data_IF_440771403723
#
_entry.id   IF_440771403723
#
_cell.length_a   1.000
_cell.length_b   1.000
_cell.length_c   1.000
_cell.angle_alpha   90.00
_cell.angle_beta   90.00
_cell.angle_gamma   90.00
#
_symmetry.space_group_name_H-M   'P 1'
#
loop_
_entity.id
_entity.type
_entity.pdbx_description
1 polymer ?
#
# COMPACT_ATOMS: atom_id res chain seq x y z
N UNK A 1 -7.14 3.65 8.21
CA UNK A 1 -6.63 2.68 7.01
C UNK A 1 -6.92 1.29 7.38
N UNK A 2 -6.71 0.59 6.39
CA UNK A 2 -7.10 -0.95 6.42
C UNK A 2 -6.35 -1.20 7.89
N UNK A 3 -6.76 -2.66 8.19
CA UNK A 3 -6.24 -3.65 10.01
C UNK A 3 -5.41 -3.82 8.93
N UNK A 4 -4.59 -3.79 10.21
CA UNK A 4 -3.10 -4.31 10.01
C UNK A 4 -2.22 -4.27 8.64
N UNK A 5 -2.57 -3.11 7.86
CA UNK A 5 -1.84 -3.16 6.14
C UNK A 5 -2.19 -3.68 5.41
N UNK A 6 -3.77 -4.62 5.80
CA UNK A 6 -4.36 -5.77 4.72
C UNK A 6 -3.87 -7.32 4.90
N UNK A 7 -2.79 -7.76 5.54
CA UNK A 7 -2.36 -8.89 6.09
C UNK A 7 -2.86 -9.47 6.70
N UNK A 8 -4.03 -9.04 7.35
CA UNK A 8 -5.21 -9.82 8.20
C UNK A 8 -6.09 -11.11 8.06
N UNK A 9 -6.50 -10.68 6.63
CA UNK A 9 -7.36 -11.62 6.08
C UNK A 9 -7.63 -11.61 4.70
N UNK A 10 -8.18 -12.67 4.03
CA UNK A 10 -8.14 -13.06 2.59
C UNK A 10 -8.94 -12.40 2.34
N UNK A 11 -10.03 -12.58 3.03
CA UNK A 11 -11.66 -11.67 2.50
C UNK A 11 -11.77 -10.55 3.04
N UNK A 12 -12.43 -9.98 1.87
CA UNK A 12 -12.13 -8.06 1.67
C UNK A 12 -11.98 -7.50 3.04
N UNK A 13 -11.18 -6.17 2.61
CA UNK A 13 -11.05 -5.54 4.30
C UNK A 13 -10.52 -4.09 4.32
N UNK A 14 -10.57 -4.48 2.74
CA UNK A 14 -9.65 -2.92 2.20
C UNK A 14 -10.44 -1.67 2.55
N UNK A 15 -9.75 -0.83 3.48
CA UNK A 15 -9.98 0.57 4.07
C UNK A 15 -10.77 0.40 5.56
N UNK A 16 -10.95 -0.83 5.73
CA UNK A 16 -11.65 -0.83 6.98
C UNK A 16 -10.42 -1.26 8.36
N UNK A 17 -11.02 -0.53 9.30
CA UNK A 17 -10.79 -1.12 10.87
C UNK A 17 -11.49 -0.98 11.85
N UNK A 18 -11.00 -2.19 13.20
CA UNK A 18 -12.22 -2.12 14.22
C UNK A 18 -12.49 -0.78 14.69
N UNK A 19 -11.37 -0.34 14.52
CA UNK A 19 -11.28 1.16 15.65
C UNK A 19 -11.54 2.44 14.50
N UNK A 20 -11.65 2.29 13.15
CA UNK A 20 -11.93 3.17 12.35
C UNK A 20 -13.29 3.21 11.49
N UNK A 21 -14.03 2.16 11.30
CA UNK A 21 -14.69 1.40 11.01
C UNK A 21 -14.38 1.44 9.41
N UNK A 22 -15.75 1.91 8.36
CA UNK A 22 -15.16 1.35 6.91
C UNK A 22 -15.03 2.89 6.39
N UNK A 23 -13.65 2.55 5.56
CA UNK A 23 -13.30 4.03 5.11
C UNK A 23 -13.72 4.02 3.66
N UNK A 24 -14.92 5.09 2.70
CA UNK A 24 -15.40 4.64 1.51
C UNK A 24 -14.41 5.64 0.84
N UNK A 25 -14.61 5.39 -0.63
CA UNK A 25 -13.89 6.11 -1.93
C UNK A 25 -14.88 7.28 -2.09
N UNK A 26 -14.47 8.11 -2.91
CA UNK A 26 -14.73 9.52 -3.26
C UNK A 26 -15.87 9.71 -4.04
N UNK A 27 -15.64 8.88 -5.08
CA UNK A 27 -16.40 9.12 -6.10
C UNK A 27 -17.68 8.26 -6.58
N UNK A 28 -17.97 7.51 -5.70
CA UNK A 28 -19.18 7.21 -5.46
C UNK A 28 -19.70 6.14 -4.31
N UNK A 29 -21.12 6.55 -4.38
CA UNK A 29 -21.45 5.27 -2.51
C UNK A 29 -21.21 4.00 -2.67
N UNK A 30 -20.38 3.64 -1.30
CA UNK A 30 -20.08 2.73 -1.08
C UNK A 30 -18.95 2.07 -1.69
N UNK A 31 -17.76 3.26 -2.30
CA UNK A 31 -16.67 2.51 -3.40
C UNK A 31 -16.11 2.20 -2.07
N UNK A 32 -15.05 1.06 -2.90
CA UNK A 32 -13.67 0.74 -2.40
C UNK A 32 -12.40 2.18 -1.63
N UNK A 33 -12.06 2.66 -0.74
CA UNK A 33 -10.97 2.96 -1.21
C UNK A 33 -9.43 2.75 -1.30
N UNK A 34 -9.81 1.26 -1.44
CA UNK A 34 -8.26 1.09 -1.56
C UNK A 34 -7.61 0.88 0.24
N UNK A 35 -6.40 0.00 0.09
CA UNK A 35 -5.49 0.45 1.29
C UNK A 35 -4.21 0.14 1.09
N UNK A 36 -3.48 -0.22 2.07
CA UNK A 36 -3.99 0.08 3.74
C UNK A 36 -4.00 1.64 3.75
N UNK A 37 -3.73 2.41 3.02
CA UNK A 37 -3.79 4.30 3.14
C UNK A 37 -5.00 4.77 2.97
N UNK A 38 -5.79 3.99 2.89
CA UNK A 38 -7.39 4.72 2.11
C UNK A 38 -7.89 5.77 2.94
N UNK A 39 -7.55 5.49 3.75
CA UNK A 39 -8.30 6.67 5.08
C UNK A 39 -7.59 8.29 4.54
N UNK A 40 -6.32 8.06 4.94
CA UNK A 40 -5.13 9.51 4.40
C UNK A 40 -5.33 9.77 2.78
N UNK A 41 -5.54 9.19 1.93
CA UNK A 41 -6.10 9.15 0.75
C UNK A 41 -7.23 10.00 0.51
N UNK A 42 -8.44 9.34 1.28
CA UNK A 42 -9.92 9.79 0.75
C UNK A 42 -9.62 11.79 1.59
N UNK A 43 -8.72 11.66 3.00
CA UNK A 43 -9.13 12.97 3.64
C UNK A 43 -7.88 13.76 2.86
N UNK A 44 -6.83 13.81 2.01
CA UNK A 44 -6.32 14.58 1.22
C UNK A 44 -7.33 14.92 -0.16
N UNK A 45 -7.91 13.90 -0.61
CA UNK A 45 -8.47 13.94 -2.04
C UNK A 45 -9.91 15.07 -1.89
N UNK A 46 -10.35 15.26 -0.54
CA UNK A 46 -11.70 15.49 0.10
C UNK A 46 -11.37 17.02 0.64
N UNK A 47 -10.22 17.91 0.15
CA UNK A 47 -9.19 18.91 1.11
C UNK A 47 -9.55 18.92 2.74
N UNK A 48 -9.55 17.86 3.33
CA UNK A 48 -9.77 17.42 4.53
C UNK A 48 -8.13 18.13 5.59
N UNK A 49 -7.69 17.94 4.79
CA UNK A 49 -6.24 17.57 4.91
C UNK A 49 -5.00 18.53 3.62
N UNK A 50 -4.19 19.12 4.02
CA UNK A 50 -3.46 19.49 2.91
C UNK A 50 -2.43 18.21 2.22
N UNK A 51 -1.99 17.54 3.15
CA UNK A 51 -0.83 16.07 2.97
C UNK A 51 -1.56 14.80 3.91
N UNK A 52 -1.16 13.94 3.47
CA UNK A 52 -1.15 12.76 4.74
C UNK A 52 0.25 11.95 4.46
N UNK A 53 0.80 11.16 5.50
CA UNK A 53 1.75 10.29 5.37
C UNK A 53 0.85 8.93 5.26
N UNK A 54 1.64 7.98 4.63
CA UNK A 54 1.04 6.52 4.33
C UNK A 54 2.23 5.42 4.47
N UNK A 55 1.87 4.28 4.34
CA UNK A 55 2.72 3.22 4.77
C UNK A 55 2.55 2.18 3.60
N UNK A 56 3.54 1.53 2.58
CA UNK A 56 3.42 0.98 1.28
C UNK A 56 4.82 -0.57 1.58
N UNK A 57 4.12 -1.89 1.81
CA UNK A 57 4.60 -2.38 1.69
C UNK A 57 4.42 -3.15 0.11
N UNK A 58 3.43 -3.08 -0.54
CA UNK A 58 3.08 -3.26 -1.73
C UNK A 58 1.94 -2.70 -1.94
N UNK A 59 2.03 -1.46 -3.04
CA UNK A 59 0.61 -0.86 -3.44
C UNK A 59 -0.01 -0.31 -2.74
N UNK A 60 0.49 0.24 -0.96
CA UNK A 60 -0.50 0.52 -0.51
C UNK A 60 -0.64 1.91 0.07
N UNK A 61 0.13 2.91 -0.63
CA UNK A 61 0.17 4.03 -0.77
C UNK A 61 -0.57 4.32 -2.35
N UNK A 62 0.09 3.83 -3.59
CA UNK A 62 -0.14 4.11 -4.74
C UNK A 62 -1.60 3.58 -5.20
N UNK A 63 -2.13 2.59 -4.66
CA UNK A 63 -3.34 1.96 -4.93
C UNK A 63 -4.55 3.09 -4.52
N UNK A 64 -4.45 3.85 -2.94
CA UNK A 64 -5.73 4.43 -2.53
C UNK A 64 -5.50 5.90 -3.14
N UNK A 65 -4.49 6.14 -3.29
CA UNK A 65 -4.30 7.40 -4.35
C UNK A 65 -4.88 7.75 -5.66
N UNK A 66 -4.51 6.27 -6.25
CA UNK A 66 -5.40 6.23 -7.48
C UNK A 66 -6.77 6.49 -7.62
N UNK A 67 -7.53 5.82 -6.40
CA UNK A 67 -8.90 5.85 -6.22
C UNK A 67 -9.53 6.76 -5.71
N UNK A 68 -8.82 7.30 -5.11
CA UNK A 68 -8.60 8.99 -4.58
C UNK A 68 -8.67 10.31 -5.69
N UNK A 69 -7.97 9.72 -6.76
CA UNK A 69 -7.45 10.37 -7.68
C UNK A 69 -6.49 11.53 -7.13
N UNK A 70 -5.55 11.05 -6.24
CA UNK A 70 -4.26 12.00 -5.64
C UNK A 70 -2.99 11.92 -6.19
N UNK A 71 -1.99 12.55 -5.98
CA UNK A 71 -0.61 11.96 -6.08
C UNK A 71 -0.39 10.99 -4.66
N UNK A 72 -0.23 10.14 -4.91
CA UNK A 72 0.74 8.91 -3.87
C UNK A 72 2.15 8.50 -4.25
N UNK A 73 3.11 9.05 -3.02
CA UNK A 73 4.76 8.78 -3.63
C UNK A 73 5.14 7.74 -2.46
N UNK A 74 5.63 6.71 -3.30
CA UNK A 74 6.20 5.91 -2.33
C UNK A 74 7.80 6.31 -2.93
N UNK A 75 8.31 6.76 -1.62
CA UNK A 75 9.92 7.00 -2.01
C UNK A 75 10.78 5.51 -2.17
N UNK A 76 12.00 5.63 -2.48
CA UNK A 76 13.34 4.80 -2.43
C UNK A 76 13.09 4.18 -0.68
N UNK A 77 13.03 2.99 -0.43
CA UNK A 77 12.90 2.47 1.14
C UNK A 77 14.52 2.69 2.06
N UNK A 78 14.04 3.28 2.91
CA UNK A 78 14.90 4.06 3.89
C UNK A 78 15.05 5.53 3.38
N UNK A 79 14.63 5.92 2.73
CA UNK A 79 14.64 7.59 2.37
C UNK A 79 13.86 8.32 3.72
N UNK A 80 12.63 7.59 3.92
CA UNK A 80 11.85 8.41 5.35
C UNK A 80 12.31 7.06 6.24
N UNK A 81 12.33 7.73 7.42
CA UNK A 81 12.90 6.79 8.44
C UNK A 81 11.58 5.96 9.22
N UNK A 82 11.12 4.55 9.24
CA UNK A 82 10.12 3.82 9.62
C UNK A 82 10.20 3.14 11.23
N UNK A 83 11.04 4.50 12.32
CA UNK A 83 11.21 3.87 13.30
C UNK A 83 10.12 4.22 13.68
N UNK A 84 9.80 3.07 15.07
CA UNK A 84 8.32 3.63 14.97
C UNK A 84 7.03 3.08 14.62
N UNK A 85 7.26 2.81 13.21
CA UNK A 85 6.18 1.95 12.26
C UNK A 85 5.77 0.66 13.17
N UNK A 86 4.83 0.20 13.11
CA UNK A 86 4.11 -0.98 13.15
C UNK A 86 4.49 -1.94 11.45
N UNK A 87 5.19 -2.70 11.21
CA UNK A 87 5.50 -3.05 10.35
C UNK A 87 4.86 -4.41 10.10
N UNK A 88 4.57 -4.40 8.86
CA UNK A 88 4.36 -5.46 7.97
C UNK A 88 4.96 -6.63 7.48
N UNK A 89 6.12 -5.92 6.73
CA UNK A 89 7.28 -6.07 6.38
C UNK A 89 8.76 -5.26 6.67
N UNK A 90 9.41 -5.02 7.56
CA UNK A 90 10.74 -4.43 7.69
C UNK A 90 11.68 -4.81 6.04
N UNK A 91 11.48 -5.38 5.38
CA UNK A 91 12.20 -5.31 4.42
C UNK A 91 11.49 -4.91 3.11
N UNK A 92 9.98 -4.58 3.17
CA UNK A 92 9.70 -3.55 2.15
C UNK A 92 8.90 -2.46 2.63
N UNK A 93 8.89 -2.36 3.32
CA UNK A 93 7.98 -1.14 4.31
C UNK A 93 8.19 0.09 4.36
N UNK A 94 7.67 1.14 3.59
CA UNK A 94 8.59 2.18 3.93
C UNK A 94 7.05 3.37 3.49
N UNK A 95 7.21 4.26 4.76
CA UNK A 95 6.52 5.56 4.66
C UNK A 95 6.59 6.79 3.57
N UNK A 96 5.82 6.84 3.21
CA UNK A 96 5.62 8.06 1.88
C UNK A 96 4.09 8.85 1.89
N UNK A 97 4.14 9.57 1.13
CA UNK A 97 3.49 10.50 0.78
C UNK A 97 2.04 10.83 0.21
N UNK A 98 0.87 11.28 0.54
CA UNK A 98 -0.13 11.78 -0.05
C UNK A 98 -0.43 12.97 0.34
N UNK A 99 -0.49 13.37 -1.49
CA UNK A 99 -0.94 15.06 -1.48
C UNK A 99 -1.60 15.54 -2.81
N UNK A 100 -2.58 16.28 -3.23
CA UNK A 100 -2.95 16.77 -4.20
C UNK A 100 -1.92 17.41 -5.33
N UNK A 101 -1.20 17.86 -5.17
CA UNK A 101 -0.04 18.23 -6.09
C UNK A 101 1.59 17.64 -6.01
N UNK A 102 2.41 17.47 -6.92
CA UNK A 102 3.81 16.81 -6.95
C UNK A 102 4.86 18.23 -6.34
N UNK A 103 4.00 19.25 -6.18
CA UNK A 103 5.20 20.89 -5.61
C UNK A 103 4.58 20.12 -3.48
N UNK A 104 3.93 19.76 -3.11
CA UNK A 104 2.82 19.51 -2.10
C UNK A 104 3.89 18.30 -1.69
N UNK A 105 3.82 17.18 -2.43
CA UNK A 105 4.86 16.20 -2.19
C UNK A 105 6.37 16.39 -2.15
N UNK A 106 6.75 17.29 -2.68
CA UNK A 106 8.51 17.86 -2.85
C UNK A 106 8.69 18.55 -1.42
N UNK A 107 7.41 19.41 -0.83
CA UNK A 107 8.05 20.07 0.19
C UNK A 107 7.37 19.41 1.49
N UNK A 108 7.12 18.00 1.59
CA UNK A 108 6.79 17.50 2.53
C UNK A 108 8.06 16.45 2.79
N UNK A 109 9.14 15.79 1.90
CA UNK A 109 9.69 15.14 1.54
C UNK A 109 11.37 16.12 1.76
N UNK A 110 11.33 17.28 1.60
CA UNK A 110 12.47 17.98 1.81
C UNK A 110 12.12 18.53 3.22
N UNK A 111 11.13 18.80 3.86
CA UNK A 111 10.80 19.28 5.24
C UNK A 111 10.75 17.84 6.63
N UNK A 112 10.25 16.85 6.19
CA UNK A 112 10.12 15.77 7.25
C UNK A 112 11.54 15.24 7.63
N UNK A 113 12.19 15.07 6.61
CA UNK A 113 13.50 13.79 7.09
C UNK A 113 14.17 14.50 8.49
N UNK A 114 14.54 16.13 8.07
CA UNK A 114 15.29 16.50 9.92
C UNK A 114 14.07 16.90 11.07
N UNK A 115 13.00 17.14 10.55
CA UNK A 115 12.05 17.22 12.21
C UNK A 115 12.01 15.64 12.72
N UNK A 116 11.51 14.42 12.05
CA UNK A 116 11.53 12.98 12.30
C UNK A 116 12.47 12.37 13.07
N UNK A 117 13.92 12.76 12.85
CA UNK A 117 15.08 12.67 13.34
C UNK A 117 15.09 12.88 14.61
N UNK A 118 14.69 13.62 14.91
CA UNK A 118 14.88 14.61 16.19
C UNK A 118 13.90 14.44 17.53
N UNK A 119 12.30 14.00 16.96
CA UNK A 119 11.52 13.77 17.73
C UNK A 119 10.74 12.73 18.85
N UNK A 120 11.49 11.16 18.36
CA UNK A 120 10.91 9.93 18.77
C UNK A 120 11.35 9.61 20.25
N UNK A 121 10.33 9.34 21.03
CA UNK A 121 10.42 9.06 22.65
C UNK A 121 9.50 7.90 23.36
N UNK A 122 8.79 7.33 22.72
CA UNK A 122 7.77 6.10 23.55
C UNK A 122 7.07 5.22 22.69
N UNK A 123 6.63 3.71 23.30
CA UNK A 123 6.27 2.80 22.67
C UNK A 123 5.23 2.68 23.74
N UNK A 124 3.73 2.51 23.54
CA UNK A 124 2.90 2.55 24.85
C UNK A 124 2.33 1.19 25.07
N UNK A 125 2.18 0.19 23.75
CA UNK A 125 1.46 -0.83 23.88
C UNK A 125 2.47 -2.15 24.07
N UNK A 126 3.66 -1.75 24.03
CA UNK A 126 4.70 -3.15 24.37
C UNK A 126 4.32 -4.13 23.36
N UNK A 127 3.88 -3.94 22.51
CA UNK A 127 4.15 -4.83 21.41
C UNK A 127 5.42 -5.04 20.51
N UNK A 128 6.28 -5.63 20.74
CA UNK A 128 7.51 -6.32 19.84
C UNK A 128 7.70 -7.17 19.07
N UNK A 129 6.85 -8.02 19.25
CA UNK A 129 6.75 -9.15 17.95
C UNK A 129 5.56 -9.65 17.24
N UNK A 130 5.10 -10.83 16.16
CA UNK A 130 4.08 -11.20 15.66
C UNK A 130 3.32 -11.82 16.76
N UNK A 131 3.79 -12.50 17.44
CA UNK A 131 3.27 -13.14 18.65
C UNK A 131 2.19 -12.47 19.64
N UNK A 132 2.75 -11.26 20.12
CA UNK A 132 2.22 -10.42 21.12
C UNK A 132 1.11 -9.71 20.13
N UNK A 133 1.36 -9.39 19.04
CA UNK A 133 0.24 -8.98 18.06
C UNK A 133 -0.88 -9.95 17.68
N UNK A 134 -0.41 -11.28 18.02
CA UNK A 134 -2.01 -12.19 17.77
C UNK A 134 -2.60 -12.18 18.87
N UNK A 135 -2.48 -12.42 19.86
CA UNK A 135 -2.63 -12.92 21.48
C UNK A 135 -3.44 -11.10 21.57
N UNK A 136 -2.65 -9.72 21.11
CA UNK A 136 -3.77 -9.39 21.57
C UNK A 136 -5.06 -8.67 20.76
N UNK A 137 -4.67 -9.39 19.16
CA UNK A 137 -6.09 -9.07 18.52
C UNK A 137 -6.90 -10.31 18.70
N UNK A 138 -6.59 -11.70 19.43
CA UNK A 138 -7.82 -12.75 19.94
C UNK A 138 -8.13 -12.05 21.18
N UNK A 139 -7.41 -11.52 21.75
CA UNK A 139 -8.01 -10.87 23.41
C UNK A 139 -8.90 -9.71 23.20
N UNK A 140 -8.79 -9.13 22.15
CA UNK A 140 -9.47 -7.33 22.66
C UNK A 140 -11.04 -7.72 21.90
N UNK A 141 -12.32 -7.20 22.53
CA UNK A 141 -13.53 -7.21 22.41
C UNK A 141 -13.88 -6.77 21.03
N UNK A 142 -12.74 -5.52 20.78
CA UNK A 142 -13.55 -4.23 19.73
C UNK A 142 -12.64 -5.33 18.15
N UNK A 143 -11.88 -6.63 17.86
CA UNK A 143 -11.17 -7.14 17.03
C UNK A 143 -12.74 -7.67 16.36
N UNK A 144 -13.66 -8.21 17.33
CA UNK A 144 -14.78 -9.33 16.64
C UNK A 144 -13.93 -10.47 16.30
N UNK A 145 -13.04 -11.31 16.82
CA UNK A 145 -12.56 -12.91 16.93
C UNK A 145 -13.56 -13.70 17.56
N UNK A 146 -13.96 -14.72 16.67
CA UNK A 146 -13.38 -15.75 15.75
C UNK A 146 -14.06 -15.18 13.68
N UNK A 147 -15.27 -14.09 14.13
CA UNK A 147 -15.75 -13.62 12.62
C UNK A 147 -14.95 -12.85 12.04
N UNK A 148 -13.70 -12.32 12.45
CA UNK A 148 -12.82 -11.78 11.49
C UNK A 148 -11.36 -12.32 12.04
N UNK A 149 -11.59 -13.24 11.15
CA UNK A 149 -9.86 -14.05 11.94
C UNK A 149 -8.95 -13.64 11.41
N UNK A 150 -7.76 -14.48 11.85
CA UNK A 150 -6.15 -13.77 11.97
C UNK A 150 -5.25 -14.97 11.35
N UNK A 151 -5.83 -15.54 10.12
CA UNK A 151 -5.42 -16.63 9.64
C UNK A 151 -4.14 -16.50 8.31
N UNK A 152 -3.93 -15.07 8.01
CA UNK A 152 -2.90 -14.77 7.35
C UNK A 152 -1.43 -14.49 8.65
N UNK A 153 -1.84 -14.08 9.13
CA UNK A 153 -1.02 -13.77 10.68
C UNK A 153 -0.42 -15.55 11.15
N UNK A 154 -1.45 -16.40 11.14
CA UNK A 154 -0.87 -17.67 11.38
C UNK A 154 -0.16 -18.58 10.36
N UNK A 155 -0.70 -18.43 9.53
CA UNK A 155 0.16 -18.67 7.99
C UNK A 155 1.79 -18.39 7.83
N UNK A 156 1.44 -16.78 8.16
CA UNK A 156 3.10 -16.57 8.51
C UNK A 156 3.80 -16.75 9.31
N UNK A 157 3.10 -17.00 10.40
CA UNK A 157 4.02 -17.77 11.69
C UNK A 157 4.12 -18.85 11.67
N UNK A 158 3.21 -20.10 10.57
CA UNK A 158 3.93 -21.33 10.87
C UNK A 158 4.71 -21.73 9.67
N UNK A 159 4.79 -21.15 8.82
CA UNK A 159 5.47 -20.65 7.13
C UNK A 159 7.38 -21.26 7.90
N UNK A 160 7.81 -22.47 7.22
CA UNK A 160 8.95 -23.24 7.31
C UNK A 160 9.42 -22.22 6.36
N UNK A 161 10.63 -21.70 7.13
CA UNK A 161 11.45 -20.24 6.10
C UNK A 161 12.99 -21.35 5.60
N UNK A 162 12.67 -22.81 6.00
CA UNK A 162 13.84 -23.54 5.01
C UNK A 162 12.84 -24.10 4.25
N UNK A 163 12.18 -24.43 3.92
CA UNK A 163 11.66 -25.35 2.95
C UNK A 163 12.31 -24.60 1.34
N UNK A 164 12.32 -25.79 0.45
CA UNK A 164 12.81 -25.37 -0.71
C UNK A 164 11.96 -24.39 -1.84
N UNK A 165 10.73 -24.25 -1.22
CA UNK A 165 9.95 -23.10 -1.99
C UNK A 165 10.76 -21.67 -1.53
N UNK A 166 11.04 -21.41 -0.30
CA UNK A 166 11.61 -20.32 0.37
C UNK A 166 12.99 -20.19 -0.25
N UNK A 167 14.05 -20.85 -0.77
CA UNK A 167 14.92 -21.38 -0.88
C UNK A 167 15.06 -20.97 -2.19
N UNK A 168 14.48 -20.96 -3.04
CA UNK A 168 14.32 -20.97 -4.46
C UNK A 168 13.84 -19.61 -5.08
N UNK A 169 12.60 -19.07 -3.87
CA UNK A 169 11.98 -17.51 -4.18
C UNK A 169 13.40 -16.74 -4.19
N UNK A 170 14.25 -16.36 -3.38
CA UNK A 170 15.81 -15.77 -3.48
C UNK A 170 16.33 -15.22 -5.22
N UNK A 171 16.29 -16.72 -5.17
CA UNK A 171 17.35 -16.55 -7.36
C UNK A 171 16.44 -16.24 -8.08
N UNK A 172 14.68 -16.25 -7.50
CA UNK A 172 13.67 -15.74 -8.72
C UNK A 172 13.86 -14.40 -8.28
N UNK A 173 13.50 -14.13 -7.07
CA UNK A 173 13.74 -12.53 -6.88
C UNK A 173 14.59 -11.80 -7.08
N UNK A 174 15.85 -12.16 -6.94
CA UNK A 174 17.02 -11.67 -7.76
C UNK A 174 17.51 -10.82 -8.79
N UNK A 175 16.64 -12.28 -9.98
CA UNK A 175 16.65 -11.89 -11.34
C UNK A 175 15.96 -10.72 -11.68
N UNK A 176 14.74 -10.35 -11.27
CA UNK A 176 13.72 -9.24 -11.40
C UNK A 176 13.92 -7.80 -10.19
N UNK A 177 14.70 -8.06 -9.28
CA UNK A 177 15.30 -7.19 -8.21
C UNK A 177 16.55 -6.36 -8.72
N UNK A 178 17.56 -7.49 -8.94
CA UNK A 178 18.92 -7.06 -9.55
C UNK A 178 19.68 -7.61 -10.62
N UNK A 179 18.81 -8.30 -11.53
CA UNK A 179 19.34 -8.94 -12.62
C UNK A 179 18.76 -8.48 -13.26
N UNK A 180 18.92 -8.54 -14.63
CA UNK A 180 18.55 -8.38 -15.94
C UNK A 180 17.28 -8.05 -16.29
N UNK A 181 16.06 -9.13 -15.76
CA UNK A 181 14.98 -8.44 -16.01
C UNK A 181 14.39 -7.52 -14.94
N UNK A 182 14.97 -7.02 -14.30
CA UNK A 182 14.95 -5.85 -13.10
C UNK A 182 14.53 -4.66 -13.45
N UNK A 183 13.52 -3.62 -13.09
CA UNK A 183 13.59 -1.76 -13.51
C UNK A 183 14.90 -1.45 -13.35
N UNK A 184 15.94 -1.39 -13.19
CA UNK A 184 16.90 -0.92 -13.51
C UNK A 184 17.82 -1.10 -14.24
N UNK A 185 17.75 -2.35 -14.94
CA UNK A 185 18.84 -3.04 -16.16
C UNK A 185 17.32 -2.61 -17.37
N UNK A 186 15.92 -2.74 -17.10
CA UNK A 186 15.59 -2.18 -18.16
C UNK A 186 15.67 -0.64 -18.70
N UNK A 187 15.88 0.16 -17.25
CA UNK A 187 15.94 1.82 -17.79
C UNK A 187 17.63 2.06 -18.26
N UNK A 188 17.92 0.86 -17.69
CA UNK A 188 19.75 1.14 -18.52
C UNK A 188 19.80 0.89 -20.00
N UNK A 189 19.06 -0.19 -20.62
CA UNK A 189 18.84 -0.86 -21.90
C UNK A 189 18.12 0.00 -22.88
N UNK A 190 17.23 0.58 -21.84
CA UNK A 190 16.71 1.74 -23.17
C UNK A 190 17.20 3.29 -22.40
N UNK A 191 18.21 3.67 -22.02
CA UNK A 191 18.35 4.52 -22.09
C UNK A 191 17.53 5.70 -21.62
N UNK A 192 16.23 5.28 -20.42
CA UNK A 192 15.82 5.66 -19.78
C UNK A 192 15.57 6.09 -18.54
N UNK A 193 15.23 7.51 -18.22
CA UNK A 193 14.91 8.32 -16.52
C UNK A 193 13.87 7.29 -15.72
N UNK A 194 12.82 7.52 -16.58
CA UNK A 194 11.57 6.78 -16.23
C UNK A 194 10.49 5.72 -16.90
N UNK A 195 9.79 4.94 -16.21
CA UNK A 195 9.16 4.09 -17.10
C UNK A 195 7.68 4.78 -16.41
N UNK A 196 7.06 4.65 -17.85
CA UNK A 196 4.82 4.84 -17.76
C UNK A 196 4.77 3.67 -17.83
N UNK A 197 4.16 3.24 -16.53
CA UNK A 197 3.62 1.81 -16.82
C UNK A 197 1.91 2.12 -16.61
N UNK A 198 0.74 1.34 -16.72
CA UNK A 198 -0.65 1.10 -16.27
C UNK A 198 -0.51 0.78 -14.75
N UNK A 199 -1.30 1.57 -14.22
CA UNK A 199 -0.83 1.30 -12.22
C UNK A 199 -1.43 0.01 -11.65
N UNK A 200 -2.21 -0.84 -12.55
CA UNK A 200 -2.22 -2.37 -12.23
C UNK A 200 -1.04 -3.36 -12.76
N UNK A 201 0.01 -2.67 -13.29
CA UNK A 201 0.89 -3.88 -14.10
C UNK A 201 1.87 -4.30 -12.66
N UNK A 202 1.59 -5.58 -12.66
CA UNK A 202 2.63 -6.19 -11.48
C UNK A 202 4.05 -5.83 -11.25
N UNK A 203 4.45 -4.55 -12.06
CA UNK A 203 6.11 -3.99 -11.95
C UNK A 203 5.69 -3.17 -10.61
N UNK A 204 4.41 -2.21 -10.77
CA UNK A 204 4.34 -1.41 -9.75
C UNK A 204 3.84 -1.97 -8.29
N UNK A 205 3.37 -3.15 -8.83
CA UNK A 205 2.22 -3.90 -7.72
C UNK A 205 3.96 -4.61 -6.90
N UNK A 206 4.34 -5.17 -6.96
CA UNK A 206 5.76 -5.99 -6.94
C UNK A 206 6.74 -5.96 -7.07
N UNK A 207 7.55 -5.63 -8.05
CA UNK A 207 8.95 -5.87 -8.30
C UNK A 207 9.45 -4.30 -7.82
N UNK A 208 8.60 -3.36 -7.65
CA UNK A 208 9.07 -1.81 -7.28
C UNK A 208 9.28 -1.66 -5.57
N UNK A 209 8.08 -2.30 -5.00
CA UNK A 209 7.91 -2.31 -3.71
C UNK A 209 9.55 -3.85 -3.47
N UNK A 210 9.72 -4.88 -4.08
CA UNK A 210 10.75 -5.40 -3.78
C UNK A 210 12.64 -4.62 -4.10
N UNK A 211 12.31 -4.35 -4.77
CA UNK A 211 13.57 -3.51 -5.48
C UNK A 211 13.64 -2.39 -4.60
N UNK A 212 12.59 -1.96 -3.88
CA UNK A 212 12.57 -0.53 -3.41
C UNK A 212 12.83 0.64 -4.04
N UNK A 213 12.54 0.41 -5.42
CA UNK A 213 12.35 1.58 -6.18
C UNK A 213 11.62 2.40 -6.22
N UNK A 214 11.62 3.58 -6.81
CA UNK A 214 10.72 4.75 -5.88
C UNK A 214 9.34 4.78 -7.08
N UNK A 215 7.97 4.76 -6.92
CA UNK A 215 7.09 4.96 -7.48
C UNK A 215 6.17 6.33 -6.86
N UNK A 216 5.88 6.74 -7.91
CA UNK A 216 4.57 8.08 -7.94
C UNK A 216 3.09 7.51 -8.83
N UNK A 217 1.88 7.97 -8.07
CA UNK A 217 0.99 8.16 -9.13
C UNK A 217 1.14 9.15 -9.61
N UNK A 218 0.16 9.31 -10.69
CA UNK A 218 0.23 10.42 -11.24
C UNK A 218 -2.09 10.35 -11.92
N UNK A 219 -2.17 10.95 -11.53
CA UNK A 219 -3.83 11.26 -12.03
C UNK A 219 -4.14 11.56 -12.96
N UNK A 220 -4.64 11.07 -14.13
CA UNK A 220 -4.83 11.14 -15.23
C UNK A 220 -6.50 12.09 -15.52
N UNK A 221 -7.07 12.13 -14.94
CA UNK A 221 -8.14 11.98 -14.35
C UNK A 221 -9.29 11.60 -13.79
N UNK A 222 -10.45 11.94 -13.61
CA UNK A 222 -12.03 11.25 -12.92
C UNK A 222 -12.64 10.24 -13.72
N UNK A 223 -12.96 9.08 -13.56
CA UNK A 223 -14.25 8.23 -14.13
C UNK A 223 -15.15 8.73 -14.45
N UNK A 224 -16.07 9.05 -15.72
CA UNK A 224 -17.19 9.67 -15.55
C UNK A 224 -18.03 9.09 -14.64
N UNK A 225 -19.23 9.32 -14.34
CA UNK A 225 -20.29 9.41 -13.30
C UNK A 225 -21.18 8.35 -13.36
N UNK A 226 -21.32 8.20 -14.96
CA UNK A 226 -22.19 7.12 -15.40
C UNK A 226 -21.12 5.62 -15.60
N UNK A 227 -19.75 5.51 -15.09
CA UNK A 227 -18.84 4.43 -15.21
C UNK A 227 -20.04 3.62 -14.36
N UNK A 228 -20.03 1.97 -15.05
CA UNK A 228 -20.36 0.81 -14.62
C UNK A 228 -19.71 0.43 -13.20
N UNK A 229 -20.39 -0.35 -12.59
CA UNK A 229 -19.60 -0.64 -11.08
C UNK A 229 -19.84 -2.08 -10.48
N UNK A 230 -19.19 -2.69 -10.01
CA UNK A 230 -19.07 -4.32 -9.93
C UNK A 230 -19.07 -4.15 -8.40
N UNK A 231 -20.31 -4.82 -7.55
CA UNK A 231 -20.02 -5.35 -6.21
C UNK A 231 -19.21 -6.56 -5.41
N UNK A 232 -18.20 -6.09 -4.99
CA UNK A 232 -17.33 -6.86 -4.31
C UNK A 232 -17.97 -7.86 -3.07
N UNK A 233 -18.48 -9.31 -3.35
CA UNK A 233 -19.38 -10.09 -2.74
C UNK A 233 -19.00 -10.63 -1.41
N UNK A 234 -17.41 -10.00 -1.25
CA UNK A 234 -16.22 -10.20 0.41
C UNK A 234 -16.91 -8.77 0.94
N UNK A 235 -16.47 -7.49 0.24
CA UNK A 235 -17.08 -6.43 1.30
C UNK A 235 -18.37 -5.80 1.11
N UNK A 236 -18.88 -6.26 0.50
CA UNK A 236 -20.22 -5.38 -0.13
C UNK A 236 -19.80 -3.88 -0.54
N UNK A 237 -18.89 -3.55 -0.70
CA UNK A 237 -18.39 -2.18 -1.56
C UNK A 237 -18.61 -2.34 -2.82
N UNK A 238 -18.46 -1.19 -3.74
CA UNK A 238 -18.24 -1.32 -5.45
C UNK A 238 -16.61 -0.45 -5.63
N UNK A 239 -16.61 -1.57 -6.76
CA UNK A 239 -15.18 -1.14 -7.63
C UNK A 239 -16.08 -0.45 -9.22
N UNK A 240 -15.63 0.66 -10.03
CA UNK A 240 -15.23 0.93 -10.97
C UNK A 240 -15.55 -0.40 -11.80
N UNK A 241 -16.13 -0.95 -12.62
CA UNK A 241 -15.93 -2.10 -13.98
C UNK A 241 -15.21 -1.42 -14.84
N UNK A 242 -13.87 -2.35 -14.20
CA UNK A 242 -12.65 -2.09 -15.28
C UNK A 242 -13.01 -3.32 -16.92
N UNK A 243 -13.19 -2.23 -17.60
CA UNK A 243 -13.19 -2.98 -18.97
C UNK A 243 -12.20 -4.60 -18.54
N UNK A 244 -12.40 -5.25 -18.65
CA UNK A 244 -11.74 -6.55 -18.66
C UNK A 244 -10.50 -6.37 -19.33
N UNK A 245 -9.31 -6.83 -19.24
CA UNK A 245 -7.94 -6.41 -19.89
C UNK A 245 -7.87 -6.63 -21.42
N UNK A 246 -8.36 -6.00 -22.38
CA UNK A 246 -8.04 -5.95 -23.43
C UNK A 246 -7.77 -4.35 -24.57
N UNK A 247 -7.87 -3.31 -23.93
CA UNK A 247 -8.07 -2.62 -25.12
C UNK A 247 -5.97 -2.00 -24.59
N UNK A 248 -5.49 -2.34 -25.49
CA UNK A 248 -4.44 -1.94 -26.34
C UNK A 248 -4.10 -0.37 -26.15
N UNK A 249 -3.54 0.12 -25.16
CA UNK A 249 -3.11 1.54 -25.61
C UNK A 249 -2.35 1.87 -27.70
N UNK A 250 -3.43 1.58 -28.34
CA UNK A 250 -2.55 2.07 -29.48
C UNK A 250 -1.84 3.11 -29.43
N UNK A 251 -0.60 3.28 -29.32
CA UNK A 251 0.10 4.75 -29.20
C UNK A 251 -0.33 5.36 -30.44
#
# INVERSE_FOLDING_TARGET
MAEWVEFRSTSGCSGWSARGGQTTGLFHPGMKASGSSGGGAVAVGLGVVGVALGTETCYCIVSPAEKSGIIGFKPTRGLLSSKGLIHASKRLDTVGVLARTVADTQLVLTTSINTYLTSLNTNPQNITDLASLIAFTKDHPAEQYPHRNVEGLENAQAADTNAPLYKTMPEKNDYFINGEGGIHATLTACCADVMILPTLSPTMQTLAAKAGSPVMSVPMGTLPADTAVEKDEGSGLICPAYASSAAALSV
#
